data_IF_839944415172
#
_entry.id   IF_839944415172
#
_cell.length_a   1.000
_cell.length_b   1.000
_cell.length_c   1.000
_cell.angle_alpha   90.00
_cell.angle_beta   90.00
_cell.angle_gamma   90.00
#
_symmetry.space_group_name_H-M   'P 1'
#
loop_
_entity.id
_entity.type
_entity.pdbx_description
1 polymer ?
#
# COMPACT_ATOMS: atom_id res chain seq x y z
N UNK A 1 3.74 -9.74 1.57
CA UNK A 1 4.81 -10.45 0.81
C UNK A 1 5.65 -9.10 0.50
N UNK A 2 5.34 -8.47 -0.60
CA UNK A 2 5.99 -6.91 -0.95
C UNK A 2 5.77 -6.17 -0.01
N UNK A 3 4.18 -5.63 0.44
CA UNK A 3 4.10 -4.95 1.63
C UNK A 3 4.94 -4.86 2.79
N UNK A 4 4.46 -6.45 3.13
CA UNK A 4 5.30 -6.02 4.58
C UNK A 4 6.61 -6.26 4.40
N UNK A 5 7.74 -6.57 3.55
CA UNK A 5 8.78 -6.61 3.19
C UNK A 5 9.01 -4.99 3.23
N UNK A 6 8.32 -4.37 2.22
CA UNK A 6 8.59 -2.68 2.32
C UNK A 6 8.64 -2.25 3.44
N UNK A 7 7.66 -2.38 4.37
CA UNK A 7 7.03 -1.95 5.71
C UNK A 7 8.38 -2.32 6.67
N UNK A 8 8.57 -3.31 6.30
CA UNK A 8 9.99 -4.34 7.57
C UNK A 8 11.62 -3.32 6.88
N UNK A 9 11.11 -2.92 6.02
CA UNK A 9 12.45 -2.47 5.80
C UNK A 9 12.93 -0.31 5.23
N UNK A 10 11.18 -0.24 5.79
CA UNK A 10 11.21 1.43 5.88
C UNK A 10 10.97 1.52 7.49
N UNK A 11 10.80 0.79 8.15
CA UNK A 11 11.12 1.04 9.68
C UNK A 11 12.30 0.67 10.08
N UNK A 12 13.02 0.29 9.41
CA UNK A 12 14.25 -0.29 9.95
C UNK A 12 14.94 0.82 10.52
N UNK A 13 15.04 1.14 12.06
CA UNK A 13 15.97 1.97 12.84
C UNK A 13 17.03 1.72 12.49
N UNK A 14 17.79 1.16 11.97
CA UNK A 14 19.37 0.30 12.19
C UNK A 14 20.24 1.20 11.20
N UNK A 15 19.08 1.51 10.16
CA UNK A 15 20.09 1.95 8.46
C UNK A 15 19.28 3.68 8.54
N UNK A 16 18.56 3.88 9.13
CA UNK A 16 18.17 5.22 8.93
C UNK A 16 17.87 5.92 7.62
N UNK A 17 17.55 6.99 7.43
CA UNK A 17 16.39 7.64 6.22
C UNK A 17 17.37 7.95 5.39
N UNK A 18 18.94 7.22 4.74
CA UNK A 18 19.84 7.66 3.80
C UNK A 18 20.12 6.73 2.84
N UNK A 19 18.96 5.58 2.91
CA UNK A 19 19.80 4.29 2.05
C UNK A 19 19.76 5.00 0.46
N UNK A 20 20.63 4.84 -0.50
CA UNK A 20 20.46 4.64 -1.89
C UNK A 20 19.40 3.69 -2.06
N UNK A 21 18.59 4.27 -3.25
CA UNK A 21 17.68 3.05 -3.71
C UNK A 21 17.75 2.06 -4.18
N UNK A 22 18.90 1.39 -5.04
CA UNK A 22 19.52 0.23 -5.01
C UNK A 22 19.77 -0.84 -3.74
N UNK A 23 20.37 0.15 -2.72
CA UNK A 23 20.45 -0.90 -1.62
C UNK A 23 19.01 -1.32 -1.11
N UNK A 24 17.92 -0.26 -0.85
CA UNK A 24 16.64 -0.13 -0.34
C UNK A 24 16.08 -1.51 -1.09
N UNK A 25 15.73 -1.55 -2.42
CA UNK A 25 15.43 -2.35 -3.28
C UNK A 25 15.83 -3.57 -2.87
N UNK A 26 17.11 -3.72 -2.67
CA UNK A 26 17.90 -4.77 -3.02
C UNK A 26 17.31 -5.55 -1.83
N UNK A 27 17.45 -4.65 -0.79
CA UNK A 27 16.97 -5.62 0.81
C UNK A 27 15.28 -5.94 0.83
N UNK A 28 14.50 -5.66 0.19
CA UNK A 28 13.61 -5.41 0.12
C UNK A 28 13.27 -6.32 -1.04
N UNK A 29 14.26 -7.07 -1.87
CA UNK A 29 13.91 -8.12 -2.82
C UNK A 29 14.51 -9.67 -1.60
N UNK A 30 15.69 -9.38 -0.67
CA UNK A 30 16.12 -10.27 0.24
C UNK A 30 14.94 -10.80 0.67
N UNK A 31 14.49 -10.04 1.57
CA UNK A 31 13.32 -10.55 2.45
C UNK A 31 12.11 -11.01 1.79
N UNK A 32 11.99 -10.39 0.35
CA UNK A 32 10.80 -11.02 -0.75
C UNK A 32 10.99 -12.90 -0.70
N UNK A 33 12.72 -13.02 -0.81
CA UNK A 33 13.33 -14.83 -1.15
C UNK A 33 13.29 -15.29 -0.11
N UNK A 34 13.59 -14.21 0.98
CA UNK A 34 13.52 -15.42 2.20
C UNK A 34 12.23 -15.88 2.39
N UNK A 35 10.90 -15.08 2.61
CA UNK A 35 9.66 -15.14 2.79
C UNK A 35 9.05 -16.21 1.49
N UNK A 36 9.74 -15.99 0.37
CA UNK A 36 9.20 -17.16 -0.70
C UNK A 36 10.32 -17.50 -1.32
N UNK A 37 10.99 -18.63 -1.59
CA UNK A 37 12.13 -19.07 -2.47
C UNK A 37 12.08 -19.02 -3.48
N UNK A 38 10.76 -18.99 -4.31
CA UNK A 38 10.04 -19.29 -5.51
C UNK A 38 9.98 -18.22 -6.16
N UNK A 39 10.21 -16.71 -5.47
CA UNK A 39 10.05 -15.56 -5.94
C UNK A 39 11.15 -15.62 -7.13
N UNK A 40 10.64 -15.78 -8.79
CA UNK A 40 11.08 -15.10 -9.91
C UNK A 40 11.71 -13.95 -10.21
N UNK A 41 11.28 -13.05 -9.17
CA UNK A 41 11.24 -11.62 -9.44
C UNK A 41 12.38 -10.85 -9.09
N UNK A 42 13.34 -10.07 -9.96
CA UNK A 42 14.27 -9.31 -9.40
C UNK A 42 14.14 -8.12 -8.30
N UNK A 43 14.72 -7.58 -8.33
CA UNK A 43 14.53 -6.07 -7.44
C UNK A 43 14.15 -4.94 -8.15
N UNK A 44 14.30 -4.96 -9.61
CA UNK A 44 13.56 -4.34 -10.29
C UNK A 44 12.07 -4.48 -10.91
N UNK A 45 12.09 -5.58 -10.61
CA UNK A 45 10.69 -5.76 -10.87
C UNK A 45 9.87 -5.81 -9.48
N UNK A 46 10.24 -6.20 -7.93
CA UNK A 46 9.59 -5.76 -6.91
C UNK A 46 9.55 -4.39 -6.85
N UNK A 47 10.47 -3.28 -7.20
CA UNK A 47 10.15 -2.13 -7.19
C UNK A 47 8.77 -1.12 -8.04
N UNK A 48 8.98 -1.73 -9.47
CA UNK A 48 7.80 -1.70 -10.55
C UNK A 48 6.17 -1.87 -10.10
N UNK A 49 6.57 -3.20 -9.56
CA UNK A 49 5.48 -3.65 -8.95
C UNK A 49 4.97 -2.98 -7.43
N UNK A 50 6.06 -2.62 -6.78
CA UNK A 50 5.35 -1.70 -5.50
C UNK A 50 4.23 -0.27 -5.91
N UNK A 51 5.36 0.68 -6.97
CA UNK A 51 4.82 1.45 -7.54
C UNK A 51 2.94 1.92 -7.89
N UNK A 52 2.94 0.30 -8.56
CA UNK A 52 2.00 0.54 -9.08
C UNK A 52 0.59 0.09 -8.40
N UNK A 53 1.14 -0.88 -6.85
CA UNK A 53 0.33 -1.08 -5.99
C UNK A 53 0.11 0.27 -5.27
N UNK A 54 1.07 0.97 -4.87
CA UNK A 54 0.93 2.04 -3.84
C UNK A 54 0.02 3.15 -4.93
N UNK A 55 0.21 3.77 -5.89
CA UNK A 55 -0.34 4.44 -6.67
C UNK A 55 -1.91 4.03 -6.17
N UNK A 56 -2.63 2.74 -6.62
CA UNK A 56 -3.53 2.38 -6.55
C UNK A 56 -4.18 2.52 -5.19
N UNK A 57 -3.53 2.31 -4.26
CA UNK A 57 -4.07 2.21 -3.00
C UNK A 57 -3.78 4.13 -2.34
N UNK A 58 -3.16 4.41 -2.89
CA UNK A 58 -2.62 6.19 -2.69
C UNK A 58 -4.41 6.83 -3.08
N UNK A 59 -4.89 6.06 -4.59
CA UNK A 59 -5.87 7.06 -5.07
C UNK A 59 -7.30 6.18 -4.47
N UNK A 60 -7.01 5.09 -3.73
CA UNK A 60 -7.99 4.83 -2.77
C UNK A 60 -8.10 5.64 -1.58
N UNK A 61 -7.21 5.54 -0.83
CA UNK A 61 -6.96 6.46 0.60
C UNK A 61 -7.57 7.71 0.28
N UNK A 62 -7.52 8.52 -1.20
CA UNK A 62 -7.90 9.99 -1.34
C UNK A 62 -9.47 9.89 -1.29
N UNK A 63 -10.20 8.78 -2.21
CA UNK A 63 -11.48 8.75 -2.05
C UNK A 63 -12.24 8.25 -0.58
N UNK A 64 -11.46 7.64 0.28
CA UNK A 64 -12.02 7.27 1.43
C UNK A 64 -11.82 8.62 2.12
N UNK A 65 -10.86 9.64 2.09
CA UNK A 65 -10.60 10.53 2.96
C UNK A 65 -11.83 11.47 2.36
N UNK A 66 -12.14 11.36 1.18
CA UNK A 66 -13.55 12.04 0.92
C UNK A 66 -14.67 11.71 1.09
N UNK A 67 -15.20 10.57 1.19
CA UNK A 67 -15.92 9.67 1.24
C UNK A 67 -16.43 10.00 3.49
N UNK A 68 -14.88 10.18 3.86
CA UNK A 68 -15.06 10.59 5.29
C UNK A 68 -15.24 12.15 6.07
N UNK A 69 -14.82 13.13 4.87
CA UNK A 69 -15.44 14.45 4.63
C UNK A 69 -17.03 14.77 3.96
N UNK A 70 -17.32 13.31 3.77
CA UNK A 70 -19.00 13.98 3.45
C UNK A 70 -19.73 13.10 4.05
N UNK A 71 -19.77 12.30 5.07
CA UNK A 71 -20.65 11.98 6.26
C UNK A 71 -20.99 12.77 7.05
N UNK A 72 -21.64 12.90 7.46
CA UNK A 72 -22.11 13.56 8.34
C UNK A 72 -22.11 12.78 9.77
N UNK A 73 -21.90 13.17 11.39
CA UNK A 73 -21.46 12.37 12.47
C UNK A 73 -22.63 11.80 12.63
N UNK A 74 -21.87 10.48 13.00
CA UNK A 74 -22.80 9.32 13.69
C UNK A 74 -22.75 7.83 12.48
N UNK A 75 -21.86 7.93 11.16
CA UNK A 75 -22.06 6.50 10.28
C UNK A 75 -20.96 6.04 10.93
N UNK A 76 -21.23 4.43 10.52
CA UNK A 76 -20.05 3.40 11.15
C UNK A 76 -18.69 3.31 9.84
N UNK A 77 -17.72 2.76 10.04
CA UNK A 77 -16.70 2.91 9.39
C UNK A 77 -17.24 1.71 7.92
N UNK A 78 -17.76 1.18 7.87
CA UNK A 78 -18.25 0.31 6.57
C UNK A 78 -19.09 1.54 5.74
N UNK A 79 -19.97 2.38 5.79
CA UNK A 79 -20.38 3.75 5.35
C UNK A 79 -19.68 4.15 4.65
N UNK A 80 -18.26 4.55 5.56
CA UNK A 80 -17.28 5.35 5.00
C UNK A 80 -16.50 4.70 3.65
N UNK A 81 -16.48 3.39 4.15
CA UNK A 81 -15.65 2.00 3.32
C UNK A 81 -16.52 2.01 1.69
N UNK A 82 -17.76 1.79 1.94
CA UNK A 82 -19.13 2.04 0.92
C UNK A 82 -18.61 2.61 -0.12
N UNK A 83 -18.64 4.35 0.12
CA UNK A 83 -18.71 5.39 -0.11
C UNK A 83 -17.45 5.61 -0.87
N UNK A 84 -16.41 5.03 -0.12
CA UNK A 84 -14.60 5.00 -0.73
C UNK A 84 -14.62 4.29 -1.60
N UNK A 85 -15.72 3.12 -2.19
CA UNK A 85 -15.55 1.89 -3.15
C UNK A 85 -16.23 2.78 -4.19
N UNK A 86 -17.73 3.32 -3.99
CA UNK A 86 -18.32 3.67 -5.14
C UNK A 86 -17.43 5.08 -6.00
N UNK A 87 -17.05 6.33 -5.13
CA UNK A 87 -15.90 7.34 -5.57
C UNK A 87 -15.02 6.30 -6.74
N UNK A 88 -14.09 5.40 -5.71
CA UNK A 88 -12.99 5.19 -6.63
C UNK A 88 -13.53 4.61 -8.11
N UNK A 89 -14.55 3.53 -8.05
CA UNK A 89 -15.25 3.29 -9.42
C UNK A 89 -15.89 4.11 -10.01
N UNK A 90 -15.89 5.14 -9.70
CA UNK A 90 -16.59 6.59 -10.67
C UNK A 90 -15.72 7.48 -11.37
N UNK A 91 -14.33 7.24 -10.34
CA UNK A 91 -12.97 8.08 -10.80
C UNK A 91 -12.14 7.79 -11.37
N UNK A 92 -12.04 6.55 -11.27
CA UNK A 92 -11.27 5.40 -12.26
C UNK A 92 -11.52 4.46 -13.49
N UNK A 93 -13.11 4.22 -12.86
CA UNK A 93 -13.73 3.00 -14.02
C UNK A 93 -13.47 1.55 -13.83
N UNK A 94 -13.35 1.81 -12.52
CA UNK A 94 -12.91 0.30 -12.09
C UNK A 94 -13.22 -0.11 -10.76
N UNK A 95 -13.12 -1.11 -10.36
CA UNK A 95 -13.10 -1.51 -8.90
C UNK A 95 -11.74 -1.75 -8.14
N UNK A 96 -11.72 -1.63 -7.21
CA UNK A 96 -10.41 -1.84 -6.40
C UNK A 96 -10.13 -2.76 -5.82
N UNK A 97 -9.08 -3.61 -6.03
CA UNK A 97 -9.11 -4.51 -5.15
C UNK A 97 -7.75 -5.12 -4.43
N UNK A 98 -7.05 -4.21 -4.08
CA UNK A 98 -5.93 -4.50 -3.29
C UNK A 98 -6.73 -3.89 -1.56
N UNK A 99 -7.51 -4.22 -1.22
CA UNK A 99 -8.31 -4.21 0.16
C UNK A 99 -6.93 -4.35 1.53
N UNK A 100 -6.54 -5.83 1.37
CA UNK A 100 -5.33 -6.02 2.50
C UNK A 100 -4.33 -5.29 2.36
N UNK A 101 -3.84 -4.16 1.38
CA UNK A 101 -2.53 -3.51 1.01
C UNK A 101 -3.08 -2.31 1.45
N UNK A 102 -4.13 -1.90 1.24
CA UNK A 102 -4.53 -0.35 2.21
C UNK A 102 -4.83 -0.64 3.48
N UNK A 103 -5.64 -1.49 4.05
CA UNK A 103 -5.58 -1.78 5.38
C UNK A 103 -4.50 -1.92 6.17
N UNK A 104 -3.83 -2.49 5.79
CA UNK A 104 -2.17 -2.81 5.93
C UNK A 104 -1.07 -1.55 6.37
N UNK A 105 -1.03 -0.42 5.20
CA UNK A 105 -0.80 0.16 5.42
C UNK A 105 -1.40 1.47 6.22
N UNK A 106 -2.32 1.67 6.63
CA UNK A 106 -3.68 2.30 7.22
C UNK A 106 -3.03 2.18 8.97
N UNK A 107 -2.70 0.99 9.41
CA UNK A 107 -2.72 0.56 10.28
C UNK A 107 -1.32 0.49 10.72
N UNK A 108 -0.48 1.21 9.87
CA UNK A 108 0.99 1.28 10.29
C UNK A 108 0.92 3.16 10.28
N UNK A 109 0.14 3.73 9.82
CA UNK A 109 0.40 5.37 9.72
C UNK A 109 -0.31 5.53 11.84
N UNK A 110 -0.81 4.83 11.89
CA UNK A 110 -0.99 5.29 13.63
C UNK A 110 -0.14 5.20 15.18
#
# INVERSE_FOLDING_TARGET
MLISAWLNVSTDLIVGTDQKDETFWSRIHSYCIQVNANMKRGAVACKKRWYRINKVVAQFAGCYDQANQNIRSGSNADNIKELAYKLYSTNYDKNFTFEMHWNMLRLEQK
#
